data_IF_466256479619
#
_entry.id   IF_466256479619
#
_cell.length_a   1.000
_cell.length_b   1.000
_cell.length_c   1.000
_cell.angle_alpha   90.00
_cell.angle_beta   90.00
_cell.angle_gamma   90.00
#
_symmetry.space_group_name_H-M   'P 1'
#
loop_
_entity.id
_entity.type
_entity.pdbx_description
1 polymer ?
#
# COMPACT_ATOMS: atom_id res chain seq x y z
N UNK A 1 4.43 7.03 -7.16
CA UNK A 1 4.59 7.57 -8.94
C UNK A 1 3.64 8.65 -8.22
N UNK A 2 2.75 8.65 -7.79
CA UNK A 2 1.66 10.03 -7.76
C UNK A 2 2.42 11.14 -6.53
N UNK A 3 3.32 10.27 -5.30
CA UNK A 3 3.99 11.41 -4.55
C UNK A 3 4.17 12.74 -4.49
N UNK A 4 4.96 13.11 -5.87
CA UNK A 4 5.29 13.92 -6.09
C UNK A 4 4.50 15.34 -6.61
N UNK A 5 3.33 14.22 -7.44
CA UNK A 5 2.08 15.24 -7.69
C UNK A 5 1.23 15.42 -6.39
N UNK A 6 1.10 14.64 -5.12
CA UNK A 6 0.06 14.79 -4.41
C UNK A 6 1.34 16.21 -3.54
N UNK A 7 2.14 15.94 -3.32
CA UNK A 7 2.68 16.81 -2.52
C UNK A 7 2.85 18.16 -3.16
N UNK A 8 2.82 18.35 -4.40
CA UNK A 8 2.56 19.49 -5.31
C UNK A 8 0.86 20.24 -5.39
N UNK A 9 0.23 19.67 -4.82
CA UNK A 9 -0.90 19.51 -4.77
C UNK A 9 -1.41 20.34 -3.89
N UNK A 10 -0.75 19.41 -2.78
CA UNK A 10 -1.16 19.96 -1.26
C UNK A 10 -0.47 21.23 -0.45
N UNK A 11 1.08 21.37 -0.82
CA UNK A 11 1.44 22.76 -1.42
C UNK A 11 1.34 23.85 -2.03
N UNK A 12 0.08 23.19 -3.01
CA UNK A 12 -0.32 24.50 -3.53
C UNK A 12 -1.79 25.11 -3.10
N UNK A 13 -2.54 23.93 -2.10
CA UNK A 13 -3.97 24.38 -1.86
C UNK A 13 -3.37 24.72 -0.21
N UNK A 14 -2.75 24.20 0.36
CA UNK A 14 -2.07 24.80 1.61
C UNK A 14 -0.68 25.69 2.37
N UNK A 15 -0.53 26.19 3.73
CA UNK A 15 0.80 26.90 3.74
C UNK A 15 1.94 26.11 3.74
N UNK A 16 1.80 24.64 3.78
CA UNK A 16 3.10 23.94 3.42
C UNK A 16 4.20 23.97 2.20
N UNK A 17 5.24 24.13 2.62
CA UNK A 17 6.30 24.02 1.82
C UNK A 17 6.11 22.36 0.82
N UNK A 18 6.59 22.87 -1.16
CA UNK A 18 6.50 20.99 -1.57
C UNK A 18 7.56 20.73 -0.32
N UNK A 19 7.96 20.65 -0.01
CA UNK A 19 9.07 19.55 1.14
C UNK A 19 8.68 18.88 2.63
N UNK A 20 7.85 19.94 3.29
CA UNK A 20 7.06 19.81 4.28
C UNK A 20 5.79 18.89 3.65
N UNK A 21 5.13 19.12 2.41
CA UNK A 21 3.87 18.34 1.84
C UNK A 21 4.65 17.02 1.71
N UNK A 22 5.53 16.59 0.82
CA UNK A 22 5.91 15.80 0.49
C UNK A 22 6.48 14.89 1.74
N UNK A 23 7.79 15.51 2.32
CA UNK A 23 7.73 14.40 3.82
C UNK A 23 6.35 14.25 4.68
N UNK A 24 5.41 14.86 4.43
CA UNK A 24 4.09 14.45 5.37
C UNK A 24 3.63 12.93 4.56
N UNK A 25 3.59 13.11 2.79
CA UNK A 25 2.85 12.17 2.17
C UNK A 25 3.60 10.47 2.21
N UNK A 26 5.16 10.98 2.52
CA UNK A 26 6.12 9.72 2.48
C UNK A 26 5.75 9.37 4.21
N UNK A 27 5.06 9.92 4.87
CA UNK A 27 5.67 9.55 6.59
C UNK A 27 3.99 8.75 6.43
N UNK A 28 2.93 9.40 5.53
CA UNK A 28 1.88 8.85 5.66
C UNK A 28 1.75 7.29 5.03
N UNK A 29 2.63 7.22 3.62
CA UNK A 29 2.71 5.92 2.59
C UNK A 29 3.58 4.77 4.13
N UNK A 30 4.66 5.44 4.65
CA UNK A 30 5.58 4.72 6.04
C UNK A 30 4.09 3.93 6.80
N UNK A 31 3.66 5.08 7.57
CA UNK A 31 2.33 4.72 8.52
C UNK A 31 1.33 3.56 7.72
N UNK A 32 1.05 3.36 6.65
CA UNK A 32 0.61 2.97 5.86
C UNK A 32 1.15 1.01 5.39
N UNK A 33 2.22 1.19 5.80
CA UNK A 33 3.06 -0.09 5.47
C UNK A 33 2.82 -1.31 6.35
N UNK A 34 2.52 -0.27 8.18
CA UNK A 34 2.08 -1.27 9.27
C UNK A 34 0.72 -1.84 9.11
N UNK A 35 -0.09 -1.66 8.72
CA UNK A 35 -1.54 -2.38 8.59
C UNK A 35 -1.64 -2.91 7.01
N UNK A 36 -0.88 -2.55 6.27
CA UNK A 36 -0.42 -3.58 5.52
C UNK A 36 0.27 -4.83 5.22
N UNK A 37 1.06 -4.80 5.97
CA UNK A 37 2.17 -6.04 6.51
C UNK A 37 0.95 -7.06 7.81
N UNK A 38 0.15 -6.37 8.69
CA UNK A 38 -0.60 -6.55 9.82
C UNK A 38 -1.32 -7.70 8.92
N UNK A 39 -2.30 -6.92 8.24
CA UNK A 39 -3.64 -7.07 7.71
C UNK A 39 -3.20 -8.58 6.97
N UNK A 40 -2.09 -8.54 6.18
CA UNK A 40 -1.45 -9.38 5.37
C UNK A 40 -1.20 -10.84 6.16
N UNK A 41 -0.43 -10.60 6.86
CA UNK A 41 0.01 -11.40 8.05
C UNK A 41 -0.93 -12.26 8.77
N UNK A 42 -1.94 -11.44 9.03
CA UNK A 42 -3.11 -12.36 9.85
C UNK A 42 -3.88 -12.84 9.21
N UNK A 43 -4.50 -12.76 7.78
CA UNK A 43 -5.24 -13.15 7.18
C UNK A 43 -4.87 -14.43 6.15
N UNK A 44 -3.31 -14.34 6.04
CA UNK A 44 -2.71 -15.52 5.25
C UNK A 44 -2.15 -16.56 6.65
N UNK A 45 -2.00 -16.17 8.02
CA UNK A 45 -1.74 -17.32 9.14
C UNK A 45 -3.09 -17.71 9.32
N UNK A 46 -4.12 -17.36 8.98
CA UNK A 46 -5.44 -17.72 9.28
C UNK A 46 -5.48 -19.03 8.01
N UNK A 47 -5.43 -18.34 7.12
CA UNK A 47 -5.58 -19.15 6.10
C UNK A 47 -4.81 -20.39 5.71
N UNK A 48 -3.86 -20.33 6.20
CA UNK A 48 -3.02 -21.59 6.16
C UNK A 48 -3.04 -22.47 7.38
N UNK A 49 -3.68 -22.17 8.55
CA UNK A 49 -4.13 -22.82 9.41
C UNK A 49 -5.76 -23.27 9.43
N UNK A 50 -6.12 -22.68 8.17
CA UNK A 50 -7.52 -23.45 7.84
C UNK A 50 -7.60 -24.37 6.66
N UNK A 51 -6.36 -24.37 5.91
CA UNK A 51 -6.39 -24.74 4.50
C UNK A 51 -5.31 -26.12 4.66
N UNK A 52 -6.31 -27.15 4.56
CA UNK A 52 -5.52 -29.08 3.85
C UNK A 52 -5.04 -28.42 2.83
N UNK A 53 -4.12 -27.47 2.45
CA UNK A 53 -3.80 -26.91 1.30
C UNK A 53 -3.46 -28.35 0.25
N UNK A 54 -3.76 -28.73 -0.82
CA UNK A 54 -3.26 -29.32 -1.95
C UNK A 54 -1.82 -28.61 -2.12
N UNK A 55 -0.84 -29.65 -2.83
CA UNK A 55 0.64 -29.18 -2.59
C UNK A 55 1.12 -27.99 -3.47
N UNK A 56 -0.54 -27.51 -4.60
CA UNK A 56 -0.38 -26.69 -4.94
C UNK A 56 -0.06 -25.08 -5.08
N UNK A 57 -0.89 -24.49 -3.58
CA UNK A 57 -1.12 -23.96 -3.35
C UNK A 57 -0.15 -23.68 -2.06
N UNK A 58 0.47 -24.48 -1.25
CA UNK A 58 1.58 -24.76 -0.59
C UNK A 58 2.47 -23.48 -0.37
N UNK A 59 2.70 -23.46 -2.15
CA UNK A 59 3.86 -22.61 -2.54
C UNK A 59 3.77 -21.17 -2.51
N UNK A 60 2.71 -21.31 -3.08
CA UNK A 60 1.88 -19.63 -2.80
C UNK A 60 1.51 -18.90 -1.31
N UNK A 61 1.23 -20.08 -0.36
CA UNK A 61 1.00 -19.98 1.14
C UNK A 61 2.71 -19.56 1.73
N UNK A 62 3.41 -20.03 1.37
CA UNK A 62 5.36 -20.22 2.18
C UNK A 62 5.77 -18.20 1.23
N UNK A 63 5.65 -18.48 0.00
CA UNK A 63 5.81 -16.59 -0.66
C UNK A 63 5.12 -15.90 0.33
N UNK A 64 3.64 -15.99 0.27
CA UNK A 64 2.83 -15.28 0.97
C UNK A 64 3.51 -14.88 2.89
N UNK A 65 4.01 -15.88 3.02
CA UNK A 65 4.64 -16.34 4.38
C UNK A 65 6.36 -15.45 4.68
N UNK A 66 6.59 -15.54 3.75
CA UNK A 66 7.70 -15.14 3.50
C UNK A 66 7.66 -13.33 3.71
N UNK A 67 6.74 -13.21 2.70
CA UNK A 67 6.46 -11.55 2.55
C UNK A 67 5.59 -10.95 3.63
N UNK A 68 4.93 -11.55 4.41
CA UNK A 68 3.95 -10.81 5.89
C UNK A 68 5.62 -10.99 7.09
N UNK A 69 6.28 -12.13 7.08
CA UNK A 69 7.07 -12.20 8.01
C UNK A 69 8.28 -10.97 7.57
N UNK A 70 8.93 -11.24 5.98
CA UNK A 70 10.24 -10.81 6.10
C UNK A 70 10.56 -9.25 5.36
N UNK A 71 9.13 -8.71 4.88
CA UNK A 71 8.75 -7.41 5.10
C UNK A 71 9.00 -6.54 6.55
N UNK A 72 8.17 -6.90 7.11
CA UNK A 72 8.25 -5.90 8.49
C UNK A 72 9.56 -6.40 9.20
N UNK A 73 10.55 -7.56 9.29
CA UNK A 73 11.50 -7.69 8.87
C UNK A 73 12.76 -7.09 8.70
N UNK A 74 12.13 -6.91 7.27
CA UNK A 74 13.29 -6.32 6.62
C UNK A 74 13.37 -4.66 7.25
N UNK A 75 12.11 -3.74 7.13
CA UNK A 75 11.68 -2.63 7.74
C UNK A 75 12.15 -2.53 9.17
N UNK A 76 12.20 -3.41 9.78
CA UNK A 76 12.85 -3.31 11.68
C UNK A 76 14.27 -3.53 11.34
N UNK A 77 14.86 -4.22 10.38
CA UNK A 77 16.85 -4.66 10.30
C UNK A 77 17.23 -3.18 9.56
N UNK A 78 16.26 -2.62 8.78
CA UNK A 78 16.23 -1.45 7.94
C UNK A 78 16.71 -0.23 9.17
N UNK A 79 15.83 -0.15 9.88
CA UNK A 79 15.69 0.39 10.68
C UNK A 79 16.83 0.56 11.87
N UNK A 80 17.23 -0.84 12.26
CA UNK A 80 18.12 -0.98 13.25
C UNK A 80 19.81 -1.12 12.49
N UNK A 81 19.87 -0.85 11.49
CA UNK A 81 20.65 -0.54 10.74
C UNK A 81 20.79 0.50 9.60
N UNK A 82 20.11 1.57 10.42
CA UNK A 82 19.84 2.66 9.30
C UNK A 82 21.05 3.29 9.13
N UNK A 83 21.76 3.76 9.54
CA UNK A 83 23.29 4.28 9.44
C UNK A 83 24.25 3.43 8.57
N UNK A 84 24.24 2.06 8.60
CA UNK A 84 25.04 0.99 7.58
C UNK A 84 24.05 1.39 6.26
N UNK A 85 22.40 1.22 6.28
CA UNK A 85 21.90 1.23 5.19
C UNK A 85 21.92 2.55 4.25
N UNK A 86 21.83 3.64 5.03
CA UNK A 86 22.64 5.04 4.33
C UNK A 86 23.84 4.94 3.44
N UNK A 87 24.60 4.62 4.41
CA UNK A 87 25.85 4.59 3.92
C UNK A 87 26.23 3.49 2.63
N UNK A 88 25.56 2.55 2.55
CA UNK A 88 25.53 1.42 1.37
C UNK A 88 24.67 1.82 0.80
N UNK A 89 23.48 2.13 0.51
CA UNK A 89 22.48 3.36 -0.54
C UNK A 89 23.67 3.72 -0.81
N UNK A 90 24.03 4.68 -0.21
CA UNK A 90 25.42 5.86 -0.96
C UNK A 90 26.33 5.46 -1.66
N UNK A 91 26.69 4.51 -1.57
CA UNK A 91 27.75 3.23 -2.33
C UNK A 91 27.45 3.02 -3.77
N UNK A 92 26.07 2.30 -3.53
CA UNK A 92 25.24 1.98 -4.69
C UNK A 92 24.81 2.75 -6.04
N UNK A 93 24.30 3.83 -5.16
CA UNK A 93 24.24 5.28 -6.13
C UNK A 93 25.29 6.02 -6.39
N UNK A 94 26.33 5.65 -5.62
CA UNK A 94 27.16 7.01 -5.96
C UNK A 94 27.97 6.37 -7.59
N UNK A 95 28.33 5.16 -8.48
CA UNK A 95 28.16 4.94 -9.40
C UNK A 95 27.21 5.44 -10.39
N UNK A 96 25.95 5.60 -9.85
CA UNK A 96 24.36 5.89 -10.87
C UNK A 96 24.74 7.89 -11.13
N UNK A 97 25.02 8.63 -9.83
CA UNK A 97 24.70 9.83 -9.78
C UNK A 97 26.57 10.28 -10.59
N UNK A 98 27.28 9.25 -10.55
CA UNK A 98 28.43 9.77 -11.71
C UNK A 98 28.05 9.92 -13.00
N UNK A 99 26.82 9.08 -13.65
CA UNK A 99 26.70 9.24 -14.94
C UNK A 99 25.26 9.88 -14.90
N UNK A 100 24.94 10.39 -14.53
CA UNK A 100 23.49 11.40 -14.35
C UNK A 100 23.62 12.34 -13.63
N UNK A 101 22.82 13.55 -14.43
CA UNK A 101 22.91 15.13 -13.85
C UNK A 101 21.48 15.36 -12.98
N UNK A 102 21.19 14.16 -13.19
CA UNK A 102 19.46 14.43 -12.93
C UNK A 102 19.28 13.90 -11.39
N UNK A 103 20.36 13.06 -10.55
CA UNK A 103 20.61 12.90 -9.59
C UNK A 103 21.57 12.74 -8.57
N UNK A 104 21.78 13.79 -7.19
CA UNK A 104 22.96 13.91 -6.80
C UNK A 104 22.72 12.95 -5.27
N UNK A 105 23.95 12.49 -5.33
CA UNK A 105 24.19 11.53 -3.74
C UNK A 105 23.87 12.57 -2.59
N UNK A 106 24.18 13.83 -2.73
CA UNK A 106 23.81 14.94 -1.92
C UNK A 106 21.96 14.99 -1.21
N UNK A 107 21.79 15.00 -2.48
CA UNK A 107 19.71 15.25 -2.68
C UNK A 107 19.37 13.48 -2.13
N UNK A 108 20.29 12.05 -2.37
CA UNK A 108 19.59 11.43 -1.86
C UNK A 108 19.77 11.36 -0.52
N UNK A 109 21.27 11.73 0.14
CA UNK A 109 21.37 11.53 1.67
C UNK A 109 20.17 12.69 1.97
N UNK A 110 19.66 13.64 1.75
CA UNK A 110 19.11 14.74 2.29
C UNK A 110 17.71 14.08 2.70
N UNK A 111 17.40 13.31 1.21
CA UNK A 111 16.33 12.43 1.22
C UNK A 111 15.98 11.57 2.49
N UNK A 112 17.26 11.05 2.75
CA UNK A 112 16.65 9.55 3.44
C UNK A 112 17.05 10.23 5.16
N UNK A 113 17.97 11.62 4.82
CA UNK A 113 18.14 12.13 6.56
C UNK A 113 16.53 12.62 6.80
N UNK A 114 15.94 13.59 5.90
CA UNK A 114 14.53 14.13 6.00
C UNK A 114 13.68 13.08 6.12
N UNK A 115 13.94 11.61 5.86
CA UNK A 115 12.65 10.61 5.95
C UNK A 115 12.96 9.87 7.92
N UNK A 116 14.31 9.72 8.20
CA UNK A 116 14.47 9.55 9.77
C UNK A 116 14.78 11.09 10.29
N UNK A 117 14.15 11.89 10.03
CA UNK A 117 14.17 13.18 10.92
C UNK A 117 11.71 13.20 10.87
N UNK A 118 11.76 12.70 10.05
CA UNK A 118 10.36 12.49 10.07
C UNK A 118 9.71 11.81 11.07
N UNK A 119 10.65 10.77 10.88
CA UNK A 119 10.52 9.33 11.81
C UNK A 119 10.39 9.66 13.10
N UNK A 120 10.98 10.53 13.49
CA UNK A 120 11.95 11.52 14.60
C UNK A 120 10.76 11.82 15.71
N UNK A 121 10.13 13.29 14.77
CA UNK A 121 9.34 14.06 14.64
C UNK A 121 7.69 13.11 15.29
N UNK A 122 7.64 12.09 14.60
CA UNK A 122 6.49 11.32 15.13
C UNK A 122 6.64 10.69 16.35
N UNK A 123 7.60 10.56 16.68
CA UNK A 123 7.70 9.34 17.78
C UNK A 123 8.46 10.43 18.81
N UNK A 124 8.30 11.82 18.73
CA UNK A 124 8.26 12.77 19.87
C UNK A 124 6.64 13.11 20.47
N UNK A 125 5.80 12.75 20.12
CA UNK A 125 4.32 13.15 20.40
C UNK A 125 3.84 11.34 20.72
N UNK A 126 3.93 10.69 21.33
CA UNK A 126 3.12 9.69 21.42
C UNK A 126 1.60 9.72 21.35
N UNK A 127 1.08 10.36 21.52
CA UNK A 127 -0.33 10.94 21.17
C UNK A 127 -0.95 10.63 19.59
N UNK A 128 -0.14 11.79 19.19
CA UNK A 128 0.41 12.19 17.56
C UNK A 128 0.86 10.52 16.56
N UNK A 129 1.62 9.52 17.18
CA UNK A 129 1.76 8.59 16.89
C UNK A 129 1.00 7.55 16.99
N UNK A 130 -0.27 7.37 17.97
CA UNK A 130 -1.45 6.69 18.07
C UNK A 130 -2.30 6.81 17.58
N UNK A 131 -2.65 8.19 17.30
CA UNK A 131 -3.67 8.95 16.11
C UNK A 131 -3.76 8.30 14.62
N UNK A 132 -2.29 8.71 14.21
CA UNK A 132 -1.62 8.53 13.06
C UNK A 132 -2.06 6.95 12.83
N UNK A 133 -1.28 6.16 13.64
CA UNK A 133 -1.54 4.60 13.23
C UNK A 133 -2.97 4.13 13.02
N UNK A 134 -3.60 4.35 14.26
CA UNK A 134 -5.07 4.60 14.55
C UNK A 134 -5.71 4.58 12.89
N UNK A 135 -5.82 6.05 12.76
CA UNK A 135 -6.25 6.10 11.26
C UNK A 135 -5.58 5.67 10.33
N UNK A 136 -4.64 5.19 9.85
CA UNK A 136 -3.60 4.27 9.01
C UNK A 136 -4.86 2.39 9.27
N UNK A 137 -4.24 2.48 10.44
CA UNK A 137 -5.36 0.46 10.54
C UNK A 137 -7.27 1.17 10.31
N UNK A 138 -7.65 2.11 10.76
CA UNK A 138 -9.45 2.49 10.29
C UNK A 138 -9.17 2.94 9.09
N UNK A 139 -8.46 3.60 8.20
CA UNK A 139 -8.47 3.45 6.56
C UNK A 139 -8.49 2.51 5.77
N UNK A 140 -7.44 1.67 6.63
CA UNK A 140 -7.30 0.05 6.04
C UNK A 140 -8.54 -1.03 6.06
N UNK A 141 -9.15 -0.66 7.25
CA UNK A 141 -10.44 -1.45 7.43
C UNK A 141 -11.66 -1.21 6.48
N UNK A 142 -11.54 0.45 6.29
CA UNK A 142 -12.57 0.88 4.96
C UNK A 142 -12.09 0.83 3.61
N UNK A 143 -10.99 0.33 3.64
CA UNK A 143 -10.87 0.08 2.22
C UNK A 143 -10.82 -1.21 2.00
N UNK A 144 -10.71 -2.09 2.78
CA UNK A 144 -10.63 -3.60 2.89
C UNK A 144 -12.50 -4.33 2.92
N UNK A 145 -13.12 -3.29 3.54
CA UNK A 145 -14.65 -3.56 3.96
C UNK A 145 -15.45 -3.83 2.73
N UNK A 146 -14.99 -2.95 1.76
CA UNK A 146 -16.07 -3.03 0.42
C UNK A 146 -16.08 -4.56 -0.57
N UNK A 147 -14.69 -5.35 -0.19
CA UNK A 147 -15.01 -6.49 -0.50
C UNK A 147 -15.86 -7.59 0.11
N UNK A 148 -15.51 -7.32 1.64
CA UNK A 148 -16.44 -8.10 2.41
C UNK A 148 -17.75 -7.83 2.10
N UNK A 149 -18.28 -6.81 1.90
CA UNK A 149 -19.89 -6.26 1.58
C UNK A 149 -20.05 -6.66 0.10
N UNK A 150 -19.26 -6.74 -0.84
CA UNK A 150 -19.39 -7.36 -1.70
C UNK A 150 -20.04 -8.51 -2.04
N UNK A 151 -19.24 -9.45 -1.06
CA UNK A 151 -19.19 -11.12 -1.10
C UNK A 151 -20.95 -11.04 -0.23
N UNK A 152 -20.68 -10.87 1.10
CA UNK A 152 -22.41 -10.43 1.08
C UNK A 152 -23.65 -10.30 0.33
N UNK A 153 -23.21 -9.14 -0.51
CA UNK A 153 -24.20 -9.01 -1.40
C UNK A 153 -24.36 -10.40 -2.51
N UNK A 154 -23.51 -10.84 -2.78
CA UNK A 154 -23.33 -11.69 -3.73
C UNK A 154 -23.64 -12.97 -3.54
N UNK A 155 -24.03 -13.09 -2.10
CA UNK A 155 -23.96 -14.57 -1.61
C UNK A 155 -22.70 -15.61 -1.13
N UNK A 156 -21.80 -15.38 -1.34
CA UNK A 156 -20.48 -15.81 -1.74
C UNK A 156 -19.61 -15.68 -0.31
N UNK A 157 -20.55 -16.80 0.49
CA UNK A 157 -19.92 -16.92 2.01
C UNK A 157 -18.13 -17.49 2.09
N UNK A 158 -17.76 -17.75 0.67
CA UNK A 158 -16.11 -17.81 1.04
C UNK A 158 -15.54 -16.52 1.00
N UNK A 159 -15.95 -15.53 1.07
CA UNK A 159 -15.55 -14.18 1.06
C UNK A 159 -15.90 -14.11 2.64
N UNK A 160 -14.94 -14.73 3.61
CA UNK A 160 -14.95 -14.22 5.08
C UNK A 160 -13.65 -12.75 5.75
N UNK A 161 -14.20 -12.25 6.41
CA UNK A 161 -13.19 -11.36 6.41
C UNK A 161 -12.02 -11.27 6.34
N UNK A 162 -11.10 -12.76 7.12
CA UNK A 162 -9.73 -13.34 7.07
C UNK A 162 -8.91 -13.02 5.67
N UNK A 163 -10.00 -13.77 4.65
CA UNK A 163 -9.60 -13.84 3.14
C UNK A 163 -9.60 -12.67 2.54
N UNK A 164 -10.15 -11.48 2.99
CA UNK A 164 -10.41 -10.37 2.75
C UNK A 164 -8.99 -9.55 3.24
N UNK A 165 -8.76 -9.55 4.39
CA UNK A 165 -7.33 -9.32 4.98
C UNK A 165 -6.37 -9.67 4.35
N UNK A 166 -6.18 -10.81 3.69
CA UNK A 166 -4.95 -11.40 2.50
C UNK A 166 -5.00 -10.73 1.35
N UNK A 167 -6.21 -11.03 0.64
CA UNK A 167 -6.55 -10.63 -0.95
C UNK A 167 -6.40 -9.24 -0.88
N UNK A 168 -6.97 -8.42 -0.05
CA UNK A 168 -6.80 -7.08 -0.57
C UNK A 168 -5.09 -6.02 -0.58
N UNK A 169 -4.61 -6.87 0.57
CA UNK A 169 -3.21 -5.74 0.66
C UNK A 169 -2.59 -6.60 -0.73
N UNK A 170 -2.65 -8.09 -0.78
CA UNK A 170 -1.88 -8.78 -1.65
C UNK A 170 -2.04 -8.22 -2.77
N UNK A 171 -3.24 -8.10 -3.79
CA UNK A 171 -3.66 -7.09 -5.02
C UNK A 171 -3.18 -6.03 -5.13
N UNK A 172 -3.10 -4.95 -3.79
CA UNK A 172 -2.62 -4.01 -4.12
C UNK A 172 -0.91 -3.73 -4.85
N UNK A 173 -0.13 -4.52 -4.40
CA UNK A 173 0.82 -5.30 -5.07
C UNK A 173 1.18 -5.16 -6.36
N UNK A 174 0.04 -5.31 -7.02
CA UNK A 174 -0.45 -5.54 -8.59
C UNK A 174 -0.70 -4.04 -9.09
N UNK A 175 -0.85 -2.98 -8.41
CA UNK A 175 -0.54 -1.86 -8.23
C UNK A 175 0.81 -1.36 -9.04
N UNK A 176 1.84 -2.12 -8.33
CA UNK A 176 3.39 -1.34 -8.72
C UNK A 176 3.30 -1.90 -10.13
N UNK A 177 2.39 -2.93 -11.11
CA UNK A 177 2.70 -2.74 -12.03
C UNK A 177 2.78 -1.43 -12.81
N UNK A 178 3.32 -1.56 -14.14
CA UNK A 178 3.42 0.02 -15.01
C UNK A 178 2.02 0.91 -15.43
N UNK A 179 0.94 -0.39 -14.93
CA UNK A 179 -0.08 0.33 -15.37
C UNK A 179 -0.67 1.85 -15.13
N UNK A 180 -1.30 2.90 -15.72
CA UNK A 180 -2.08 4.11 -15.31
C UNK A 180 -2.50 3.56 -14.05
N UNK A 181 -3.10 3.94 -12.72
CA UNK A 181 -3.23 3.61 -11.91
C UNK A 181 -3.44 2.25 -11.14
N UNK A 182 -2.47 1.55 -11.74
CA UNK A 182 -3.18 -0.17 -11.42
C UNK A 182 -3.99 -0.41 -12.35
N UNK A 183 -4.60 -0.30 -13.16
CA UNK A 183 -6.09 -0.62 -13.90
C UNK A 183 -5.18 -1.84 -14.43
N UNK A 184 -5.99 -2.61 -14.52
CA UNK A 184 -6.29 -4.08 -14.99
C UNK A 184 -5.27 -5.21 -14.08
N UNK A 185 -4.23 -4.89 -13.71
CA UNK A 185 -3.44 -5.41 -13.00
C UNK A 185 -3.70 -5.52 -11.42
N UNK A 186 -4.70 -4.83 -10.94
CA UNK A 186 -4.86 -5.14 -9.12
C UNK A 186 -6.25 -5.93 -9.53
N UNK A 187 -7.17 -5.62 -10.57
CA UNK A 187 -8.30 -6.44 -10.98
C UNK A 187 -8.02 -7.67 -11.64
N UNK A 188 -6.73 -8.18 -11.95
CA UNK A 188 -6.70 -9.17 -12.32
C UNK A 188 -5.75 -10.35 -11.14
N UNK A 189 -5.04 -9.91 -10.35
CA UNK A 189 -4.66 -9.94 -8.80
C UNK A 189 -5.98 -10.14 -8.33
N UNK A 190 -6.97 -9.73 -8.15
CA UNK A 190 -7.65 -9.89 -6.87
C UNK A 190 -8.84 -11.27 -7.96
N UNK A 191 -8.82 -11.34 -8.88
CA UNK A 191 -9.94 -12.48 -9.71
C UNK A 191 -8.65 -13.50 -9.36
N UNK A 192 -7.23 -13.34 -9.81
CA UNK A 192 -6.18 -14.41 -9.21
C UNK A 192 -6.93 -15.38 -7.84
N UNK A 193 -6.35 -14.43 -6.87
CA UNK A 193 -6.60 -14.44 -5.71
C UNK A 193 -7.87 -15.20 -4.84
N UNK A 194 -8.92 -15.18 -5.52
CA UNK A 194 -10.32 -15.50 -5.28
C UNK A 194 -10.71 -16.69 -6.03
N UNK A 195 -9.89 -17.03 -7.21
CA UNK A 195 -10.10 -18.59 -7.83
C UNK A 195 -9.36 -19.06 -6.92
N UNK A 196 -8.20 -18.41 -6.53
CA UNK A 196 -6.92 -19.40 -5.93
C UNK A 196 -7.47 -19.91 -4.74
N UNK A 197 -8.28 -19.27 -3.92
CA UNK A 197 -8.27 -19.19 -2.14
C UNK A 197 -10.02 -19.43 -2.10
N UNK A 198 -10.80 -19.66 -2.89
CA UNK A 198 -12.08 -19.78 -2.72
C UNK A 198 -12.79 -20.70 -3.58
N UNK A 199 -13.80 -21.36 -3.32
CA UNK A 199 -14.03 -22.42 -4.84
C UNK A 199 -15.27 -21.59 -5.63
N UNK A 200 -15.27 -20.53 -5.81
CA UNK A 200 -15.83 -19.58 -6.77
C UNK A 200 -15.76 -19.70 -8.11
N UNK A 201 -16.65 -19.36 -8.90
CA UNK A 201 -16.35 -19.69 -10.36
C UNK A 201 -16.14 -18.54 -11.19
N UNK A 202 -14.94 -18.41 -12.12
CA UNK A 202 -14.24 -17.25 -12.58
C UNK A 202 -15.15 -15.90 -12.94
N UNK A 203 -16.61 -15.87 -13.25
CA UNK A 203 -17.51 -14.93 -13.72
C UNK A 203 -17.81 -14.59 -12.10
N UNK A 204 -17.80 -15.21 -10.84
CA UNK A 204 -18.29 -14.42 -9.51
C UNK A 204 -17.18 -14.23 -8.88
N UNK A 205 -15.71 -14.58 -9.30
CA UNK A 205 -14.56 -13.87 -8.98
C UNK A 205 -14.24 -12.29 -9.37
N UNK A 206 -14.89 -12.28 -10.91
CA UNK A 206 -14.28 -11.02 -11.91
C UNK A 206 -15.66 -10.15 -10.59
N UNK A 207 -16.99 -10.74 -10.87
CA UNK A 207 -18.02 -9.29 -10.15
C UNK A 207 -17.77 -8.85 -8.97
N UNK A 208 -17.11 -10.00 -8.27
CA UNK A 208 -16.73 -9.41 -6.55
C UNK A 208 -15.56 -7.96 -7.23
N UNK A 209 -14.30 -8.61 -7.50
CA UNK A 209 -13.28 -7.92 -8.51
C UNK A 209 -13.75 -6.19 -8.86
N UNK A 210 -14.69 -6.32 -10.07
CA UNK A 210 -15.41 -4.90 -10.17
C UNK A 210 -16.18 -4.41 -9.41
N UNK A 211 -17.04 -5.13 -8.60
CA UNK A 211 -17.76 -4.23 -7.39
C UNK A 211 -16.71 -3.57 -6.29
N UNK A 212 -15.95 -4.05 -6.07
CA UNK A 212 -14.84 -4.01 -4.83
C UNK A 212 -14.06 -2.80 -5.84
N UNK A 213 -13.74 -2.97 -6.83
CA UNK A 213 -12.93 -1.66 -7.41
C UNK A 213 -14.26 -0.45 -7.62
N UNK A 214 -15.34 -0.58 -8.36
CA UNK A 214 -15.97 0.22 -8.17
C UNK A 214 -16.05 1.34 -6.57
N UNK A 215 -16.21 0.43 -5.95
CA UNK A 215 -16.59 1.30 -4.67
C UNK A 215 -15.43 1.75 -4.15
N UNK A 216 -14.05 1.24 -3.97
CA UNK A 216 -12.45 1.70 -4.10
C UNK A 216 -11.77 2.47 -4.84
N UNK A 217 -12.10 2.54 -5.87
CA UNK A 217 -11.47 2.97 -7.02
C UNK A 217 -12.09 4.10 -8.01
N UNK A 218 -13.29 3.44 -8.68
CA UNK A 218 -13.54 4.24 -9.61
C UNK A 218 -14.73 5.59 -9.11
N UNK A 219 -15.50 5.39 -8.12
CA UNK A 219 -16.02 5.86 -7.35
C UNK A 219 -15.27 7.38 -6.80
N UNK A 220 -14.19 6.86 -5.89
CA UNK A 220 -13.08 8.16 -5.60
C UNK A 220 -12.36 9.04 -6.95
N UNK A 221 -12.19 8.02 -7.79
CA UNK A 221 -11.97 8.90 -8.83
C UNK A 221 -12.99 10.03 -9.60
N UNK A 222 -13.98 9.07 -9.66
CA UNK A 222 -14.93 9.91 -10.94
C UNK A 222 -15.07 11.47 -9.81
N UNK A 223 -15.62 11.26 -8.75
CA UNK A 223 -16.16 11.99 -7.21
C UNK A 223 -15.03 13.46 -7.57
N UNK A 224 -13.45 12.81 -7.33
CA UNK A 224 -12.66 13.30 -7.15
C UNK A 224 -12.60 14.22 -8.36
N UNK A 225 -12.32 13.84 -9.61
CA UNK A 225 -12.48 14.11 -10.72
C UNK A 225 -13.03 15.56 -11.29
N UNK A 226 -14.51 15.05 -10.85
CA UNK A 226 -15.16 16.21 -11.47
C UNK A 226 -15.15 17.09 -10.02
N UNK A 227 -14.62 16.97 -8.89
CA UNK A 227 -14.64 18.41 -8.03
C UNK A 227 -13.19 18.98 -8.38
N UNK A 228 -12.31 18.32 -9.06
CA UNK A 228 -10.92 18.88 -9.56
C UNK A 228 -11.37 20.22 -10.82
N UNK A 229 -12.37 19.52 -11.45
CA UNK A 229 -12.39 20.04 -12.77
C UNK A 229 -13.38 21.20 -12.47
N UNK A 230 -14.59 21.16 -11.56
CA UNK A 230 -14.94 22.24 -10.53
C UNK A 230 -13.69 23.12 -10.23
N UNK A 231 -13.53 22.93 -9.86
CA UNK A 231 -12.03 23.95 -8.86
C UNK A 231 -11.38 24.52 -10.22
N UNK A 232 -11.02 23.68 -10.99
CA UNK A 232 -10.30 24.61 -11.97
C UNK A 232 -10.90 25.47 -13.04
N UNK A 233 -11.96 24.93 -13.23
CA UNK A 233 -12.97 26.05 -14.38
C UNK A 233 -13.56 27.50 -13.23
N UNK A 234 -13.13 27.40 -11.97
CA UNK A 234 -13.09 28.82 -11.43
C UNK A 234 -11.72 29.42 -10.92
N UNK A 235 -10.71 28.90 -11.66
CA UNK A 235 -9.75 29.97 -11.43
C UNK A 235 -9.45 30.48 -13.05
#
# INVERSE_FOLDING_TARGET
GGEPFIAYVLSRDTEATYEEALASVVTADLLNLLPFFSFSAVGLSVLLFRSSLPGAANGLAQGLLAMALGVPLLVAVGWRFRTRLRAGVLRVVAPITQRTDRLSAEAVAARIDDLYAAFGRIASSRVALVEAVAFAYLGWVFFALPLYVAGLTLDVAAVDPLLVLFVVPASTLAGLTPSPGGLGGVEVALVALLIALTPVSAATAFALALLYRVMSYWFALVVGGAAAIGVVARS
#
